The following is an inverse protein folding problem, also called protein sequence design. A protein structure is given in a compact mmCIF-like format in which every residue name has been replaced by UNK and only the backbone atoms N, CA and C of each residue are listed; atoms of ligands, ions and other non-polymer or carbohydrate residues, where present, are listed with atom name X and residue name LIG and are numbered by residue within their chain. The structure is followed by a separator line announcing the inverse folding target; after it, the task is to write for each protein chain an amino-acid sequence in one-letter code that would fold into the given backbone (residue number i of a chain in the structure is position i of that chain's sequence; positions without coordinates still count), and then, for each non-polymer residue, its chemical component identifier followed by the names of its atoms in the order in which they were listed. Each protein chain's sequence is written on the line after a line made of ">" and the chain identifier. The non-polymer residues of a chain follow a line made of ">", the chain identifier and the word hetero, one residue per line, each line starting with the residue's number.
data_IF_137161949110
#
_entry.id   IF_137161949110
#
_cell.length_a   1.000
_cell.length_b   1.000
_cell.length_c   1.000
_cell.angle_alpha   90.00
_cell.angle_beta   90.00
_cell.angle_gamma   90.00
#
_symmetry.space_group_name_H-M   'P 1'
#
loop_
_entity.id
_entity.type
_entity.pdbx_description
1 polymer ?
#
# COMPACT_ATOMS: atom_id res chain seq x y z
N UNK A 1 5.67 -4.33 -14.54
CA UNK A 1 5.89 -4.59 -16.11
C UNK A 1 4.32 -4.95 -16.42
N UNK A 2 3.21 -6.03 -15.00
CA UNK A 2 1.62 -5.40 -14.72
C UNK A 2 1.55 -4.12 -14.67
N UNK A 3 2.42 -3.23 -13.39
CA UNK A 3 1.58 -1.61 -13.13
C UNK A 3 2.18 -0.89 -14.47
N UNK A 4 3.25 -1.52 -14.88
CA UNK A 4 3.49 -0.49 -16.59
C UNK A 4 2.27 -0.75 -17.62
N UNK A 5 1.52 -1.82 -17.40
CA UNK A 5 0.92 -2.27 -18.53
C UNK A 5 -0.54 -1.49 -18.01
N UNK A 6 -1.11 -1.63 -16.90
CA UNK A 6 -1.88 -0.85 -16.03
C UNK A 6 -1.92 0.81 -16.49
N UNK A 7 -0.51 1.31 -16.18
CA UNK A 7 -0.80 2.68 -15.99
C UNK A 7 0.25 3.27 -16.88
N UNK A 8 1.06 3.00 -17.65
CA UNK A 8 1.71 2.94 -18.40
C UNK A 8 3.26 3.86 -17.99
N UNK A 9 3.53 3.51 -16.24
CA UNK A 9 4.39 4.02 -15.40
C UNK A 9 4.85 2.94 -14.76
N UNK A 10 5.70 2.96 -14.74
CA UNK A 10 6.82 1.43 -13.27
C UNK A 10 6.57 1.60 -12.11
N UNK A 11 6.43 2.96 -11.28
CA UNK A 11 6.36 3.55 -9.89
C UNK A 11 5.35 3.97 -9.56
N UNK A 12 5.40 5.96 -9.68
CA UNK A 12 4.68 6.96 -9.54
C UNK A 12 3.59 6.88 -10.51
N UNK A 13 2.42 6.47 -10.54
CA UNK A 13 1.06 6.02 -11.61
C UNK A 13 -0.07 6.91 -11.00
N UNK A 14 -0.07 7.10 -10.12
CA UNK A 14 -1.36 8.21 -9.37
C UNK A 14 -2.73 7.50 -10.08
N UNK A 15 -2.60 6.21 -9.56
CA UNK A 15 -3.83 5.34 -10.28
C UNK A 15 -4.61 5.21 -9.63
N UNK A 16 -4.86 5.34 -8.22
CA UNK A 16 -5.86 5.22 -7.06
C UNK A 16 -6.11 6.96 -7.11
N UNK A 17 -7.11 7.53 -7.62
CA UNK A 17 -7.92 8.38 -6.31
C UNK A 17 -9.03 8.50 -5.93
N UNK A 18 -9.48 9.99 -5.49
CA UNK A 18 -10.10 10.36 -4.60
C UNK A 18 -11.68 9.63 -5.53
N UNK A 19 -12.52 8.94 -4.89
CA UNK A 19 -13.54 8.55 -5.76
C UNK A 19 -13.46 7.17 -6.69
N UNK A 20 -11.97 6.12 -6.65
CA UNK A 20 -12.20 4.82 -7.27
C UNK A 20 -10.24 4.88 -7.73
N UNK A 21 -10.37 4.53 -9.06
CA UNK A 21 -9.05 3.98 -9.62
C UNK A 21 -9.24 5.40 -10.97
N UNK A 22 -8.26 5.91 -11.63
CA UNK A 22 -7.94 6.99 -12.97
C UNK A 22 -8.67 5.95 -13.64
N UNK A 23 -8.53 4.52 -14.20
CA UNK A 23 -8.57 3.79 -15.60
C UNK A 23 -9.11 2.75 -15.23
N UNK A 24 -9.77 1.61 -15.97
CA UNK A 24 -10.07 0.42 -15.74
C UNK A 24 -8.24 -0.72 -16.14
N UNK A 25 -9.07 -1.51 -15.87
CA UNK A 25 -7.75 -2.83 -16.56
C UNK A 25 -7.56 -2.79 -17.78
N UNK A 26 -6.54 -2.66 -18.82
CA UNK A 26 -6.75 -3.23 -20.29
C UNK A 26 -7.09 -4.46 -20.60
N UNK A 27 -7.86 -4.96 -21.40
CA UNK A 27 -7.87 -6.11 -21.98
C UNK A 27 -6.15 -7.29 -21.77
N UNK A 28 -6.55 -8.07 -21.52
CA UNK A 28 -5.40 -9.30 -21.21
C UNK A 28 -4.25 -9.11 -19.70
N UNK A 29 -4.70 -7.75 -19.06
CA UNK A 29 -4.18 -7.87 -17.79
C UNK A 29 -4.51 -8.88 -16.49
N UNK A 30 -5.71 -9.32 -16.59
CA UNK A 30 -6.09 -10.49 -15.89
C UNK A 30 -5.43 -12.24 -15.92
N UNK A 31 -5.25 -11.98 -17.52
CA UNK A 31 -4.36 -13.42 -17.69
C UNK A 31 -2.69 -13.05 -17.73
N UNK A 32 -2.22 -11.60 -17.65
CA UNK A 32 -0.82 -11.44 -17.32
C UNK A 32 -0.65 -11.80 -15.58
N UNK A 33 -1.66 -11.28 -14.87
CA UNK A 33 -1.62 -11.64 -14.04
C UNK A 33 -1.59 -13.19 -12.93
N UNK A 34 -2.28 -13.34 -13.66
CA UNK A 34 -2.64 -15.60 -13.73
C UNK A 34 -0.95 -16.07 -14.02
N UNK A 35 -0.39 -15.34 -15.16
CA UNK A 35 1.21 -16.10 -15.66
C UNK A 35 1.89 -15.68 -14.22
N UNK A 36 1.59 -14.46 -13.54
CA UNK A 36 2.84 -13.69 -13.51
C UNK A 36 2.93 -14.35 -11.68
N UNK A 37 1.86 -14.40 -11.12
CA UNK A 37 1.37 -15.25 -9.46
C UNK A 37 2.39 -16.36 -9.41
N UNK A 38 2.24 -17.43 -10.33
CA UNK A 38 3.15 -18.78 -10.02
C UNK A 38 4.66 -18.86 -10.44
N UNK A 39 4.93 -17.49 -11.18
CA UNK A 39 6.33 -17.60 -11.26
C UNK A 39 7.02 -16.42 -9.94
N UNK A 40 6.00 -15.77 -9.33
CA UNK A 40 6.45 -14.85 -7.86
C UNK A 40 6.38 -16.28 -6.78
N UNK A 41 5.66 -16.89 -6.92
CA UNK A 41 5.14 -17.70 -5.54
C UNK A 41 6.69 -18.85 -5.85
N UNK A 42 6.75 -19.20 -6.98
CA UNK A 42 7.90 -20.20 -7.48
C UNK A 42 9.52 -19.51 -6.73
N UNK A 43 9.37 -17.99 -7.25
CA UNK A 43 10.69 -17.46 -6.72
C UNK A 43 11.06 -16.97 -5.39
N UNK A 44 9.55 -16.84 -4.66
CA UNK A 44 9.71 -17.18 -3.34
C UNK A 44 10.13 -18.43 -2.80
N UNK A 45 9.62 -19.61 -2.83
CA UNK A 45 10.14 -20.76 -2.43
C UNK A 45 11.84 -20.92 -2.84
N UNK A 46 12.23 -20.79 -4.11
CA UNK A 46 13.76 -20.63 -4.19
C UNK A 46 14.36 -19.48 -3.32
N UNK A 47 13.88 -18.33 -3.08
CA UNK A 47 14.67 -17.39 -1.57
C UNK A 47 14.38 -18.47 -0.42
N UNK A 48 13.42 -18.50 -0.05
CA UNK A 48 13.37 -19.47 0.99
C UNK A 48 14.10 -20.61 1.39
N UNK A 49 14.31 -21.30 0.75
CA UNK A 49 15.40 -22.38 0.42
C UNK A 49 16.86 -21.91 0.65
N UNK A 50 17.08 -20.62 0.13
CA UNK A 50 18.24 -19.91 0.14
C UNK A 50 18.46 -19.33 1.51
N UNK A 51 17.49 -19.08 2.26
CA UNK A 51 17.54 -17.55 2.92
C UNK A 51 17.34 -18.43 4.67
N UNK A 52 16.01 -19.51 4.37
CA UNK A 52 15.24 -19.85 6.19
C UNK A 52 16.32 -20.85 6.90
N UNK A 53 17.04 -21.26 6.42
CA UNK A 53 17.87 -22.36 6.71
C UNK A 53 19.37 -22.22 6.31
N UNK A 54 19.55 -20.51 6.47
CA UNK A 54 21.18 -20.71 6.35
C UNK A 54 21.78 -20.04 7.86
N UNK A 55 22.84 -21.06 7.86
CA UNK A 55 22.74 -20.44 9.42
C UNK A 55 23.79 -19.24 9.65
N UNK A 56 24.11 -18.83 8.60
CA UNK A 56 24.86 -17.59 8.66
C UNK A 56 23.84 -16.09 8.72
N UNK A 57 22.82 -16.68 7.91
CA UNK A 57 21.85 -15.70 8.34
C UNK A 57 21.14 -15.45 9.68
N UNK A 58 20.81 -16.81 10.45
CA UNK A 58 20.28 -16.98 11.98
C UNK A 58 21.06 -16.61 12.73
N UNK A 59 22.38 -16.86 12.82
CA UNK A 59 23.25 -16.54 13.37
C UNK A 59 23.53 -14.58 13.22
N UNK A 60 22.84 -14.01 12.45
CA UNK A 60 22.83 -12.60 12.62
C UNK A 60 21.71 -12.04 12.54
N UNK A 61 20.16 -12.72 12.77
CA UNK A 61 19.24 -12.38 13.34
C UNK A 61 18.38 -12.97 13.90
N UNK A 62 19.12 -13.87 14.74
CA UNK A 62 18.10 -14.62 15.47
C UNK A 62 18.49 -13.71 16.86
N UNK A 63 17.77 -13.54 17.86
CA UNK A 63 18.06 -12.56 19.24
C UNK A 63 18.64 -11.49 19.04
N UNK A 64 18.74 -11.14 17.55
CA UNK A 64 18.66 -9.49 17.22
C UNK A 64 18.15 -8.80 16.98
N UNK A 65 17.83 -6.96 17.91
CA UNK A 65 16.82 -6.36 17.43
C UNK A 65 15.59 -6.77 18.19
N UNK A 66 15.80 -7.18 19.36
CA UNK A 66 14.94 -7.75 19.62
C UNK A 66 13.78 -6.37 20.26
N UNK A 67 12.57 -6.50 20.26
CA UNK A 67 11.13 -5.54 20.91
C UNK A 67 10.02 -6.15 21.15
N UNK A 68 10.00 -5.69 22.99
CA UNK A 68 9.33 -6.41 23.29
C UNK A 68 7.55 -6.26 23.02
N UNK A 69 6.43 -6.98 23.27
CA UNK A 69 5.24 -6.54 23.28
C UNK A 69 4.91 -5.16 24.10
N UNK A 70 5.50 -4.70 25.13
CA UNK A 70 5.27 -3.96 26.13
C UNK A 70 6.25 -2.68 25.48
N UNK A 71 7.23 -3.00 24.83
CA UNK A 71 8.02 -1.97 23.96
C UNK A 71 7.29 -1.40 22.55
N UNK A 72 6.94 -2.05 22.24
CA UNK A 72 6.25 -1.68 20.98
C UNK A 72 4.90 -1.33 21.29
N UNK A 73 3.72 -1.86 22.53
CA UNK A 73 2.89 -0.53 22.74
C UNK A 73 3.61 0.79 23.21
N UNK A 74 4.37 1.06 23.80
CA UNK A 74 4.81 2.21 24.65
C UNK A 74 5.85 3.22 23.47
N UNK A 75 6.19 2.95 22.53
CA UNK A 75 6.48 3.47 21.27
C UNK A 75 5.90 3.57 20.14
N UNK A 76 4.35 3.17 20.07
CA UNK A 76 3.45 3.15 19.15
C UNK A 76 4.27 2.64 17.93
N UNK A 77 4.40 1.38 17.87
CA UNK A 77 5.03 0.29 16.85
C UNK A 77 4.16 -0.65 15.99
N UNK A 78 3.70 -0.44 14.90
CA UNK A 78 2.45 -1.25 14.09
C UNK A 78 3.44 -2.09 13.21
N UNK A 79 2.47 -3.00 12.65
CA UNK A 79 3.08 -3.87 11.28
C UNK A 79 3.95 -4.89 12.10
N UNK A 80 4.77 -5.48 11.31
CA UNK A 80 5.31 -6.61 11.24
C UNK A 80 6.18 -6.77 12.34
N UNK A 81 6.88 -5.83 12.92
CA UNK A 81 7.76 -5.27 14.52
C UNK A 81 6.18 -5.89 15.57
N UNK A 82 5.52 -5.15 15.46
CA UNK A 82 4.36 -5.57 16.36
C UNK A 82 3.71 -6.91 16.32
N UNK A 83 3.66 -7.42 15.12
CA UNK A 83 2.99 -8.97 14.90
C UNK A 83 4.19 -9.99 14.94
N UNK A 84 5.57 -9.70 15.60
CA UNK A 84 6.76 -10.80 15.73
C UNK A 84 6.33 -10.15 17.19
N UNK A 85 5.74 -10.02 18.20
CA UNK A 85 5.40 -10.11 19.44
C UNK A 85 4.75 -11.39 19.98
N UNK A 86 3.94 -12.14 18.37
CA UNK A 86 2.40 -12.12 18.64
C UNK A 86 1.24 -11.95 18.85
N UNK A 87 0.99 -10.58 19.02
CA UNK A 87 -0.53 -9.99 18.78
C UNK A 87 -0.82 -10.07 17.08
N UNK A 88 -1.89 -10.40 16.96
CA UNK A 88 -2.47 -10.33 15.42
C UNK A 88 -3.26 -9.33 15.11
N UNK A 89 -2.58 -7.55 15.28
CA UNK A 89 -2.15 -6.36 14.83
C UNK A 89 -2.52 -6.34 13.38
N UNK A 90 -3.29 -6.38 13.00
CA UNK A 90 -3.44 -5.71 11.60
C UNK A 90 -5.22 -4.72 10.85
N UNK A 91 -5.02 -4.24 10.46
CA UNK A 91 -6.17 -3.20 10.34
C UNK A 91 -6.95 -3.81 8.89
N UNK A 92 -6.45 -4.51 8.10
CA UNK A 92 -7.54 -5.37 7.27
C UNK A 92 -8.60 -6.11 7.59
N UNK A 93 -7.86 -6.64 8.70
CA UNK A 93 -9.61 -7.18 9.49
C UNK A 93 -10.07 -6.82 10.80
N UNK A 94 -9.33 -5.71 11.31
CA UNK A 94 -9.60 -5.24 12.69
C UNK A 94 -10.50 -3.81 12.04
N UNK A 95 -10.11 -3.05 11.17
CA UNK A 95 -11.07 -2.27 10.50
C UNK A 95 -10.96 -2.20 8.99
N UNK A 96 -11.31 -2.70 8.66
CA UNK A 96 -11.90 -3.65 7.24
C UNK A 96 -11.81 -1.91 6.14
N UNK A 97 -10.82 -1.84 5.08
CA UNK A 97 -11.72 -1.07 4.06
C UNK A 97 -11.50 -1.59 2.75
N UNK A 98 -11.78 -1.53 1.64
CA UNK A 98 -11.72 -1.68 0.23
C UNK A 98 -12.13 -3.08 -0.11
N UNK A 99 -12.98 -3.37 0.81
CA UNK A 99 -13.50 -4.80 0.59
C UNK A 99 -12.67 -6.01 1.55
N UNK A 100 -11.73 -5.90 2.01
CA UNK A 100 -11.14 -6.92 2.63
C UNK A 100 -11.86 -7.51 3.76
N UNK A 101 -12.65 -7.34 4.32
CA UNK A 101 -13.62 -8.22 4.87
C UNK A 101 -13.77 -9.48 4.03
N UNK A 102 -13.89 -9.28 2.27
CA UNK A 102 -14.63 -9.99 1.85
C UNK A 102 -13.84 -11.38 1.08
N UNK A 103 -11.88 -11.14 1.98
CA UNK A 103 -10.93 -11.44 1.24
C UNK A 103 -10.84 -12.64 2.15
N UNK A 104 -10.63 -13.83 2.29
CA UNK A 104 -9.75 -15.19 3.08
C UNK A 104 -8.27 -15.15 2.91
N UNK A 105 -7.57 -14.52 4.10
CA UNK A 105 -6.12 -14.96 4.67
C UNK A 105 -6.25 -14.51 5.89
N UNK A 106 -4.74 -14.99 6.35
CA UNK A 106 -4.41 -14.88 7.35
C UNK A 106 -3.77 -14.10 8.06
N UNK A 107 -3.50 -13.19 8.97
CA UNK A 107 -3.04 -12.58 9.70
C UNK A 107 -1.70 -13.30 10.45
N UNK A 108 -0.18 -13.28 9.59
CA UNK A 108 0.70 -13.88 10.11
C UNK A 108 1.05 -13.29 11.44
N UNK A 109 1.55 -14.18 12.47
CA UNK A 109 2.37 -13.76 13.99
C UNK A 109 3.16 -14.70 14.12
N UNK A 110 3.96 -14.17 14.75
CA UNK A 110 5.23 -14.88 15.48
C UNK A 110 5.52 -15.03 16.29
N UNK A 111 6.37 -15.28 17.78
CA UNK A 111 6.91 -14.80 19.16
C UNK A 111 8.28 -14.77 19.30
N UNK A 112 9.12 -14.29 17.99
CA UNK A 112 10.58 -14.67 18.25
C UNK A 112 10.94 -13.14 18.88
N UNK A 113 10.14 -12.55 18.27
CA UNK A 113 10.45 -10.84 18.65
C UNK A 113 11.62 -10.31 18.33
N UNK A 114 12.49 -10.47 17.44
CA UNK A 114 13.82 -10.28 16.46
C UNK A 114 13.53 -9.96 15.43
N UNK A 115 14.63 -9.82 14.17
CA UNK A 115 15.34 -9.61 13.43
C UNK A 115 14.50 -10.90 12.25
N UNK A 116 14.75 -11.55 12.73
CA UNK A 116 14.85 -13.03 12.05
C UNK A 116 12.69 -13.33 12.02
N UNK A 117 12.69 -12.97 13.12
CA UNK A 117 10.77 -13.19 13.26
C UNK A 117 10.32 -11.99 12.39
N UNK A 118 10.46 -11.35 12.16
CA UNK A 118 10.20 -9.75 11.44
C UNK A 118 10.55 -10.63 9.70
N UNK A 119 11.45 -10.90 9.85
CA UNK A 119 12.07 -11.44 7.95
C UNK A 119 10.91 -12.44 7.10
N UNK A 120 11.06 -13.56 8.94
CA UNK A 120 9.64 -15.04 8.13
C UNK A 120 8.26 -14.12 8.43
N UNK A 121 8.05 -13.23 8.87
CA UNK A 121 6.48 -12.88 8.61
C UNK A 121 6.56 -12.22 7.09
N UNK A 122 7.58 -11.38 6.80
CA UNK A 122 7.33 -10.67 5.74
C UNK A 122 7.29 -11.48 4.62
N UNK A 123 7.86 -12.95 4.71
CA UNK A 123 7.85 -13.64 3.52
C UNK A 123 6.50 -14.43 3.85
N UNK A 124 6.24 -14.54 4.82
CA UNK A 124 4.56 -15.65 5.20
C UNK A 124 3.41 -14.67 4.76
N UNK A 125 3.63 -13.29 4.60
CA UNK A 125 2.73 -12.68 4.41
C UNK A 125 2.58 -11.78 2.90
N UNK A 126 3.83 -12.23 1.86
CA UNK A 126 4.12 -12.73 0.66
C UNK A 126 2.95 -13.78 0.25
N UNK A 127 3.24 -15.10 0.60
CA UNK A 127 1.99 -16.13 0.08
C UNK A 127 0.42 -15.78 0.25
N UNK A 128 0.15 -14.86 1.84
CA UNK A 128 -1.16 -14.27 1.93
C UNK A 128 -1.60 -13.12 0.86
N UNK A 129 -0.44 -12.85 0.29
CA UNK A 129 -0.90 -11.10 -0.74
C UNK A 129 -0.83 -11.93 -2.11
N UNK A 130 -0.52 -13.26 -2.04
CA UNK A 130 -0.66 -13.76 -3.67
C UNK A 130 -2.18 -14.70 -3.39
N UNK A 131 -2.15 -15.08 -2.01
CA UNK A 131 -3.91 -15.25 -1.72
C UNK A 131 -4.99 -14.14 -2.13
N UNK A 132 -4.81 -13.54 -1.95
CA UNK A 132 -5.63 -12.18 -1.88
C UNK A 132 -5.70 -11.93 -3.39
N UNK A 133 -4.70 -11.63 -3.75
CA UNK A 133 -4.19 -11.33 -5.71
C UNK A 133 -5.48 -12.36 -6.62
N UNK A 134 -5.17 -13.85 -5.91
CA UNK A 134 -5.54 -14.61 -7.16
C UNK A 134 -7.61 -14.92 -6.46
N UNK A 135 -8.07 -14.48 -5.57
CA UNK A 135 -9.18 -14.27 -5.06
C UNK A 135 -9.92 -12.90 -5.87
N UNK A 136 -9.06 -11.70 -5.59
CA UNK A 136 -9.40 -10.60 -6.29
C UNK A 136 -9.91 -10.44 -7.86
N UNK A 137 -8.57 -11.41 -8.60
CA UNK A 137 -8.27 -11.68 -10.35
C UNK A 137 -9.92 -12.32 -10.39
N UNK A 138 -10.32 -13.31 -9.38
CA UNK A 138 -11.53 -14.08 -9.76
C UNK A 138 -12.54 -13.27 -9.98
N UNK A 139 -12.68 -12.70 -8.36
CA UNK A 139 -13.97 -11.56 -8.30
C UNK A 139 -14.06 -10.60 -9.65
N UNK A 140 -13.18 -10.08 -9.84
CA UNK A 140 -12.92 -9.26 -10.74
C UNK A 140 -13.45 -9.88 -12.24
N UNK A 141 -13.35 -10.88 -12.61
CA UNK A 141 -13.62 -11.68 -13.63
C UNK A 141 -15.20 -11.58 -13.73
N UNK A 142 -15.66 -11.96 -12.79
CA UNK A 142 -17.16 -12.69 -11.94
C UNK A 142 -17.96 -11.05 -12.02
N UNK A 143 -17.09 -9.99 -11.91
CA UNK A 143 -18.14 -8.60 -11.46
C UNK A 143 -17.76 -7.42 -12.56
N UNK A 144 -18.76 -7.31 -13.37
CA UNK A 144 -18.28 -5.75 -14.28
C UNK A 144 -18.72 -4.83 -13.56
N UNK A 145 -18.19 -3.43 -13.38
CA UNK A 145 -18.47 -2.67 -12.73
C UNK A 145 -17.44 -1.42 -12.99
N UNK A 146 -18.59 0.07 -12.72
CA UNK A 146 -17.93 1.42 -12.72
C UNK A 146 -16.28 1.12 -11.57
N UNK A 147 -15.49 2.10 -12.12
CA UNK A 147 -14.34 2.16 -11.65
C UNK A 147 -13.75 3.21 -10.66
N UNK A 148 -15.07 4.79 -11.13
CA UNK A 148 -15.04 5.21 -10.42
C UNK A 148 -16.54 6.05 -9.46
N UNK A 149 -16.94 6.61 -8.99
CA UNK A 149 -18.11 7.17 -8.36
C UNK A 149 -18.99 7.89 -9.30
N UNK A 150 -19.89 7.78 -9.38
CA UNK A 150 -20.97 7.63 -10.40
C UNK A 150 -21.07 9.65 -10.09
N UNK A 151 -20.63 10.66 -9.26
CA UNK A 151 -21.09 11.84 -8.82
C UNK A 151 -20.11 12.60 -9.69
N UNK A 152 -20.19 13.43 -10.69
CA UNK A 152 -19.44 13.68 -11.50
C UNK A 152 -18.99 15.17 -11.26
N UNK A 153 -19.35 15.43 -10.02
CA UNK A 153 -18.44 16.65 -9.49
C UNK A 153 -17.19 15.91 -8.49
N UNK A 154 -16.91 15.29 -8.37
CA UNK A 154 -15.97 14.33 -7.34
C UNK A 154 -15.49 13.75 -8.65
N UNK A 155 -15.69 12.87 -9.53
CA UNK A 155 -15.54 11.87 -10.21
C UNK A 155 -14.24 12.21 -11.17
N UNK A 156 -13.17 11.72 -11.48
CA UNK A 156 -12.45 11.89 -12.52
C UNK A 156 -13.35 12.34 -14.27
N UNK A 157 -12.95 13.52 -14.21
CA UNK A 157 -13.53 14.11 -15.82
C UNK A 157 -12.95 13.37 -16.75
N UNK A 158 -11.76 12.93 -16.90
CA UNK A 158 -11.18 12.59 -18.12
C UNK A 158 -10.86 11.13 -18.57
N UNK A 159 -11.56 10.42 -19.57
CA UNK A 159 -10.87 9.39 -19.64
C UNK A 159 -9.78 9.43 -20.36
N UNK A 160 -8.72 8.59 -19.68
CA UNK A 160 -7.47 8.64 -19.65
C UNK A 160 -6.69 7.54 -20.85
N UNK A 161 -6.66 7.51 -21.75
CA UNK A 161 -5.60 6.43 -22.15
C UNK A 161 -4.18 6.54 -22.76
N UNK A 162 -3.70 4.88 -22.47
CA UNK A 162 -2.48 4.73 -22.78
C UNK A 162 -1.36 5.67 -23.46
N UNK A 163 -0.55 6.46 -23.36
CA UNK A 163 0.24 6.71 -24.34
C UNK A 163 2.08 6.53 -23.72
N UNK A 164 2.82 7.02 -25.18
CA UNK A 164 3.95 7.00 -25.13
C UNK A 164 4.84 7.21 -23.55
N UNK A 165 4.63 8.33 -22.94
CA UNK A 165 4.45 9.23 -21.71
C UNK A 165 3.91 8.77 -20.46
N UNK A 166 2.77 7.83 -20.31
CA UNK A 166 1.70 7.25 -18.82
C UNK A 166 0.31 7.49 -19.97
N UNK A 167 -0.49 7.65 -18.62
CA UNK A 167 -1.62 8.11 -18.67
C UNK A 167 -1.88 9.53 -19.54
N UNK A 168 -2.03 9.87 -20.37
CA UNK A 168 -2.84 10.96 -20.95
C UNK A 168 -4.51 10.93 -21.34
N UNK A 169 -4.71 12.17 -21.47
CA UNK A 169 -6.39 12.55 -22.16
C UNK A 169 -6.18 12.28 -22.84
N UNK A 170 -7.36 10.95 -23.44
CA UNK A 170 -8.02 10.32 -24.24
C UNK A 170 -8.32 11.55 -25.19
N UNK A 171 -8.00 11.24 -26.78
CA UNK A 171 -8.24 11.92 -27.79
C UNK A 171 -9.64 12.38 -28.40
N UNK A 172 -10.58 10.54 -28.14
CA UNK A 172 -11.54 10.78 -28.49
C UNK A 172 -12.82 11.27 -27.55
N UNK A 173 -12.36 11.21 -26.25
CA UNK A 173 -12.62 11.41 -25.30
C UNK A 173 -12.71 13.28 -25.50
N UNK A 174 -11.88 13.78 -25.60
CA UNK A 174 -11.73 15.14 -25.75
C UNK A 174 -12.41 15.83 -27.06
N UNK A 175 -12.44 15.49 -28.19
CA UNK A 175 -13.47 15.23 -29.09
C UNK A 175 -14.55 15.19 -29.39
N UNK A 176 -15.20 13.87 -28.14
CA UNK A 176 -16.71 13.76 -27.85
C UNK A 176 -17.23 15.09 -26.70
N UNK A 177 -16.46 15.59 -25.66
CA UNK A 177 -16.63 16.92 -24.63
C UNK A 177 -16.52 17.86 -25.47
N UNK A 178 -16.02 18.08 -26.35
CA UNK A 178 -15.72 19.01 -26.83
C UNK A 178 -16.97 19.49 -28.10
N UNK A 179 -17.31 18.52 -28.68
CA UNK A 179 -18.87 17.85 -29.66
C UNK A 179 -19.99 17.93 -29.38
N UNK A 180 -20.52 17.07 -28.02
CA UNK A 180 -21.48 16.61 -27.46
C UNK A 180 -22.16 17.80 -26.19
N UNK A 181 -21.66 18.07 -25.60
CA UNK A 181 -22.34 18.65 -24.22
C UNK A 181 -21.48 20.02 -23.45
N UNK A 182 -22.02 20.61 -23.22
CA UNK A 182 -21.10 22.47 -22.66
C UNK A 182 -20.90 21.91 -21.23
N UNK A 183 -22.29 21.05 -20.37
CA UNK A 183 -22.05 20.68 -19.23
C UNK A 183 -21.13 20.17 -18.59
N UNK A 184 -20.43 18.60 -19.86
CA UNK A 184 -19.75 17.93 -19.35
C UNK A 184 -17.99 18.69 -19.62
N UNK A 185 -18.25 19.64 -20.61
CA UNK A 185 -16.57 21.13 -20.98
C UNK A 185 -16.73 21.46 -19.78
N UNK A 186 -17.80 22.21 -18.91
CA UNK A 186 -17.63 23.45 -17.60
C UNK A 186 -17.12 22.40 -16.48
N UNK A 187 -17.51 20.83 -16.84
CA UNK A 187 -17.18 19.74 -14.98
C UNK A 187 -16.03 19.60 -15.45
N UNK A 188 -15.60 19.34 -16.76
CA UNK A 188 -14.23 19.34 -16.82
C UNK A 188 -12.97 20.01 -16.62
N UNK A 189 -13.50 21.35 -17.22
CA UNK A 189 -13.09 22.29 -16.58
C UNK A 189 -12.56 22.96 -15.39
N UNK A 190 -13.70 22.99 -14.73
CA UNK A 190 -13.91 23.13 -13.34
C UNK A 190 -13.13 21.95 -12.53
N UNK A 191 -13.00 21.04 -12.67
CA UNK A 191 -12.75 20.01 -11.86
C UNK A 191 -10.68 19.83 -11.97
N UNK A 192 -10.55 20.15 -13.16
CA UNK A 192 -8.68 20.01 -13.41
C UNK A 192 -8.43 21.11 -13.04
N UNK A 193 -8.98 22.61 -13.05
CA UNK A 193 -8.64 24.10 -12.71
C UNK A 193 -8.86 24.37 -11.28
N UNK A 194 -9.90 24.24 -10.61
CA UNK A 194 -10.43 24.46 -9.87
C UNK A 194 -9.82 23.26 -8.49
N UNK A 195 -11.06 21.77 -8.80
CA UNK A 195 -10.84 20.88 -8.06
C UNK A 195 -12.05 20.77 -7.57
N UNK A 196 -12.66 20.07 -6.93
CA UNK A 196 -13.95 19.67 -6.04
C UNK A 196 -13.59 20.19 -4.47
N UNK A 197 -14.83 20.47 -4.26
CA UNK A 197 -15.08 21.01 -2.57
C UNK A 197 -15.20 19.94 -1.88
N UNK A 198 -14.57 20.33 -0.74
CA UNK A 198 -14.66 19.11 0.50
C UNK A 198 -15.38 19.64 1.55
N UNK A 199 -16.10 19.46 2.06
CA UNK A 199 -16.87 19.88 3.34
C UNK A 199 -16.18 20.19 4.45
N UNK A 200 -16.49 21.37 5.22
CA UNK A 200 -15.01 21.98 6.49
C UNK A 200 -15.38 20.58 7.56
N UNK A 201 -14.62 20.07 7.67
CA UNK A 201 -14.45 19.31 9.14
C UNK A 201 -12.81 18.45 9.16
N UNK A 202 -12.65 17.37 9.90
CA UNK A 202 -11.37 16.73 9.70
C UNK A 202 -11.39 15.32 9.67
N UNK A 203 -11.07 14.13 9.28
CA UNK A 203 -10.66 13.03 9.62
C UNK A 203 -9.43 12.24 9.97
N UNK A 204 -9.24 11.01 10.52
CA UNK A 204 -7.88 10.39 10.35
C UNK A 204 -8.38 8.78 9.79
N UNK A 205 -7.55 8.71 8.58
CA UNK A 205 -8.09 7.42 8.29
C UNK A 205 -6.95 6.97 8.19
N UNK A 206 -6.22 5.57 8.29
CA UNK A 206 -5.26 4.51 8.31
C UNK A 206 -5.67 3.23 7.31
N UNK A 207 -4.56 3.00 7.18
CA UNK A 207 -3.98 1.55 6.00
C UNK A 207 -3.36 1.12 6.88
N UNK A 208 -3.11 -0.62 6.74
CA UNK A 208 -2.32 -0.83 6.68
C UNK A 208 -1.36 -1.46 5.67
N UNK A 209 -0.20 -0.38 5.73
CA UNK A 209 1.01 -0.45 4.73
C UNK A 209 1.61 -2.14 4.87
N UNK A 210 2.54 -2.03 4.08
CA UNK A 210 3.54 -3.34 4.21
C UNK A 210 4.72 -3.31 5.40
N UNK A 211 4.94 -1.76 5.62
CA UNK A 211 5.47 -1.58 7.10
C UNK A 211 4.57 -0.88 8.37
N UNK A 212 3.59 -1.06 8.50
CA UNK A 212 2.52 -1.03 9.63
C UNK A 212 1.46 0.26 9.11
N UNK A 213 0.76 0.63 10.57
CA UNK A 213 -0.15 1.29 10.48
C UNK A 213 -0.01 3.00 9.43
N UNK A 214 -0.17 3.00 8.41
CA UNK A 214 0.22 4.69 7.59
C UNK A 214 -1.04 5.18 7.73
N UNK A 215 -1.11 6.15 8.52
CA UNK A 215 -2.33 7.19 8.71
C UNK A 215 -2.55 8.66 7.69
N UNK A 216 -3.15 9.06 7.81
CA UNK A 216 -3.51 10.59 7.31
C UNK A 216 -4.65 11.05 7.73
N UNK A 217 -3.94 12.13 8.50
CA UNK A 217 -4.94 12.87 9.11
C UNK A 217 -5.29 14.19 8.40
N UNK A 218 -6.47 14.70 8.02
CA UNK A 218 -6.74 15.81 6.75
C UNK A 218 -7.26 16.46 7.64
N UNK A 219 -7.54 17.58 7.24
CA UNK A 219 -8.18 18.99 7.83
C UNK A 219 -8.96 20.25 6.35
N UNK A 220 -10.33 20.59 6.06
CA UNK A 220 -10.63 20.75 4.86
C UNK A 220 -11.45 22.09 6.06
N UNK A 221 -11.03 23.49 5.01
CA UNK A 221 -12.02 24.55 5.92
C UNK A 221 -13.05 24.96 5.15
N UNK A 222 -13.45 24.00 3.87
CA UNK A 222 -14.93 23.94 3.13
C UNK A 222 -14.32 24.34 1.65
N UNK A 223 -12.89 24.40 1.43
CA UNK A 223 -12.46 24.95 0.10
C UNK A 223 -12.10 23.42 -1.09
N UNK A 224 -11.59 23.95 -1.96
CA UNK A 224 -10.61 22.55 -2.92
C UNK A 224 -9.26 22.29 -2.69
N UNK A 225 -9.04 23.00 -1.68
CA UNK A 225 -7.25 22.80 -0.80
C UNK A 225 -7.38 21.78 0.64
N UNK A 226 -6.98 20.93 1.06
CA UNK A 226 -6.23 20.33 2.03
C UNK A 226 -5.95 21.63 2.73
N UNK A 227 -7.08 22.45 3.87
CA UNK A 227 -6.25 23.37 4.85
C UNK A 227 -4.80 22.67 5.92
N UNK A 228 -4.75 20.88 6.34
CA UNK A 228 -4.12 20.84 6.74
C UNK A 228 -3.68 18.89 5.84
N UNK A 229 -3.00 18.56 6.17
CA UNK A 229 -2.34 17.17 5.89
C UNK A 229 -1.33 16.88 6.54
N UNK A 230 -1.22 15.62 7.33
CA UNK A 230 -0.57 15.43 8.13
C UNK A 230 -0.11 13.81 7.91
N UNK A 231 0.64 12.94 7.81
CA UNK A 231 0.87 11.54 7.46
C UNK A 231 1.54 10.82 8.76
N UNK A 232 1.24 10.25 9.51
CA UNK A 232 1.47 9.34 9.64
C UNK A 232 2.19 7.96 9.29
N UNK A 233 3.86 8.01 8.85
CA UNK A 233 3.98 7.01 8.57
C UNK A 233 4.88 6.24 9.37
N UNK A 234 4.32 5.15 9.09
CA UNK A 234 5.04 4.11 10.59
C UNK A 234 6.97 3.59 10.11
N UNK A 235 7.53 4.09 9.03
CA UNK A 235 8.59 4.37 9.32
C UNK A 235 9.13 5.58 9.90
N UNK A 236 8.91 6.47 10.40
CA UNK A 236 9.05 7.16 11.50
C UNK A 236 8.83 6.72 12.61
N UNK A 237 7.78 5.81 12.76
CA UNK A 237 7.32 5.99 14.03
C UNK A 237 8.48 4.53 14.64
N UNK A 238 8.40 3.50 13.32
CA UNK A 238 9.39 2.52 13.74
C UNK A 238 10.71 2.74 13.93
N UNK A 239 11.62 3.82 13.64
CA UNK A 239 12.91 4.35 13.26
C UNK A 239 13.51 4.95 14.72
N UNK A 240 12.13 5.53 15.81
CA UNK A 240 12.66 5.61 16.59
C UNK A 240 12.81 4.58 17.66
N UNK A 241 12.30 3.42 17.44
CA UNK A 241 12.60 2.42 18.66
C UNK A 241 14.26 1.72 17.87
N UNK A 242 14.67 1.88 16.74
CA UNK A 242 16.21 1.81 16.63
C UNK A 242 17.09 1.81 17.95
N UNK A 243 17.33 2.88 18.34
CA UNK A 243 17.74 2.78 19.63
C UNK A 243 17.64 2.19 20.77
N UNK A 244 16.57 1.22 21.49
CA UNK A 244 15.87 0.37 22.31
C UNK A 244 16.38 -0.66 21.66
N UNK A 245 16.55 -1.65 20.30
CA UNK A 245 16.52 -2.22 20.05
C UNK A 245 18.07 -3.11 19.49
N UNK A 246 18.91 -2.03 19.76
CA UNK A 246 20.22 -1.99 19.68
C UNK A 246 20.94 -2.15 20.88
N UNK A 247 20.42 -1.92 22.40
CA UNK A 247 21.15 -1.50 23.42
C UNK A 247 21.50 -2.97 23.91
N UNK A 248 22.98 -2.84 24.38
CA UNK A 248 23.52 -4.28 24.25
C UNK A 248 23.96 -4.69 23.69
N UNK A 249 23.65 -4.56 22.09
CA UNK A 249 24.19 -5.36 21.10
C UNK A 249 25.67 -4.83 20.54
N UNK A 250 25.38 -5.42 19.75
CA UNK A 250 27.09 -5.05 18.47
C UNK A 250 26.68 -3.91 17.67
N UNK A 251 28.05 -2.95 17.16
CA UNK A 251 27.56 -1.98 16.28
C UNK A 251 27.17 -2.59 14.85
N UNK A 252 27.86 -3.85 14.64
CA UNK A 252 27.38 -5.02 13.33
C UNK A 252 25.93 -5.03 13.35
N UNK A 253 25.34 -5.32 14.51
CA UNK A 253 23.57 -4.97 14.76
C UNK A 253 22.57 -4.35 14.88
N UNK A 254 22.98 -3.24 15.00
CA UNK A 254 22.69 -1.98 14.27
C UNK A 254 21.53 -2.08 13.16
N UNK A 255 23.04 -2.52 12.05
CA UNK A 255 22.45 -3.07 10.35
C UNK A 255 21.49 -3.29 10.52
N UNK A 256 21.27 -4.90 11.30
CA UNK A 256 20.15 -5.90 10.96
C UNK A 256 18.39 -5.24 11.76
N UNK A 257 19.05 -4.45 13.35
CA UNK A 257 18.09 -3.63 13.33
C UNK A 257 17.14 -2.64 12.60
N UNK A 258 18.31 -1.99 11.95
CA UNK A 258 17.53 -0.51 11.01
C UNK A 258 17.26 -1.53 9.83
N UNK A 259 17.56 -2.58 9.72
CA UNK A 259 16.83 -3.11 8.15
C UNK A 259 15.78 -4.11 8.65
N UNK A 260 15.83 -4.68 9.79
CA UNK A 260 14.40 -5.44 10.00
C UNK A 260 12.97 -4.43 9.67
N UNK A 261 13.08 -3.37 10.42
CA UNK A 261 12.02 -2.27 10.36
C UNK A 261 11.57 -1.37 8.92
N UNK A 262 12.88 -1.83 8.38
CA UNK A 262 12.62 -0.97 6.42
C UNK A 262 11.92 0.01 6.63
N UNK A 263 12.91 1.18 7.09
CA UNK A 263 12.36 2.48 6.95
C UNK A 263 12.97 3.09 5.64
N UNK A 264 11.89 3.36 5.02
CA UNK A 264 12.11 4.75 3.60
C UNK A 264 12.61 6.03 4.40
N UNK A 265 13.40 6.57 4.05
CA UNK A 265 13.76 7.94 5.04
C UNK A 265 12.83 9.18 3.53
N UNK A 266 12.19 9.07 2.81
CA UNK A 266 10.80 9.97 2.06
C UNK A 266 9.84 10.03 3.08
N UNK A 267 9.95 8.82 3.75
CA UNK A 267 8.46 8.55 5.04
C UNK A 267 8.79 9.49 6.23
N UNK A 268 10.14 9.10 6.70
CA UNK A 268 10.77 9.59 8.23
C UNK A 268 10.68 11.51 7.83
N UNK A 269 11.06 11.45 7.03
CA UNK A 269 11.02 13.24 6.61
C UNK A 269 10.05 14.04 6.49
N UNK A 270 8.89 13.85 6.72
CA UNK A 270 7.78 14.40 6.64
C UNK A 270 7.09 14.60 7.48
#
# INVERSE_FOLDING_TARGET
>A
RVIEMVTGLRMNNAYIRPGGVAVDLPPGSIDALREMVPQVRRGLGELEALLNENPILKGRTVDVGVLSLAGCMALGITGPVLRSTGLPHDLRKLDPYCGYETYDFDVITRTSQDAYGRLRIRIDEMYQSLRIIEQATDRLQENEGPVMVEDKKIAWPAQLALGSDGLGNSLDHIREIMGTSMESLIHHFKLVTEGFRVPPGQAYVAVESPKGELGCHIVSDGGTRPYRAHFRDPSFNNLQAVAAMCEGSQIADVIVAVASIDPVMGGVDR
#
